data_IF_226118015844
#
_entry.id   IF_226118015844
#
_cell.length_a   1.000
_cell.length_b   1.000
_cell.length_c   1.000
_cell.angle_alpha   90.00
_cell.angle_beta   90.00
_cell.angle_gamma   90.00
#
_symmetry.space_group_name_H-M   'P 1'
#
loop_
_entity.id
_entity.type
_entity.pdbx_description
1 polymer ?
#
# COMPACT_ATOMS: atom_id res chain seq x y z
N UNK A 1 -8.59 7.92 22.51
CA UNK A 1 -7.36 7.98 23.47
C UNK A 1 -5.80 7.19 22.94
N UNK A 2 -5.78 5.93 22.40
CA UNK A 2 -5.24 5.24 21.93
C UNK A 2 -4.71 5.70 20.34
N UNK A 3 -5.45 6.10 19.47
CA UNK A 3 -5.68 6.80 18.31
C UNK A 3 -4.22 7.79 18.17
N UNK A 4 -5.02 8.94 19.09
CA UNK A 4 -4.46 10.59 19.63
C UNK A 4 -2.98 9.92 19.67
N UNK A 5 -2.57 9.33 20.74
CA UNK A 5 -1.12 8.79 21.57
C UNK A 5 -0.36 8.28 20.51
N UNK A 6 -0.44 7.40 19.63
CA UNK A 6 0.31 6.93 18.81
C UNK A 6 0.22 7.66 17.56
N UNK A 7 -0.34 8.65 17.37
CA UNK A 7 0.10 10.03 16.12
C UNK A 7 0.76 10.48 17.07
N UNK A 8 0.82 11.16 18.51
CA UNK A 8 1.97 11.79 18.52
C UNK A 8 3.58 11.36 18.59
N UNK A 9 3.30 10.09 18.73
CA UNK A 9 4.57 9.37 19.03
C UNK A 9 5.50 9.29 17.69
N UNK A 10 4.35 9.18 16.52
CA UNK A 10 5.13 9.17 15.47
C UNK A 10 6.30 10.45 14.84
N UNK A 11 5.02 11.55 15.61
CA UNK A 11 5.80 13.20 15.11
C UNK A 11 7.36 13.35 15.93
N UNK A 12 7.68 12.26 16.90
CA UNK A 12 8.62 12.31 17.77
C UNK A 12 10.10 11.91 17.28
N UNK A 13 9.86 10.92 15.98
CA UNK A 13 11.30 10.77 15.46
C UNK A 13 10.87 10.86 13.80
N UNK A 14 12.30 11.82 13.29
CA UNK A 14 11.59 12.12 11.58
C UNK A 14 12.09 10.80 10.92
N UNK A 15 12.63 9.63 11.22
CA UNK A 15 12.46 8.53 10.77
C UNK A 15 10.63 8.65 10.57
N UNK A 16 10.37 8.41 11.56
CA UNK A 16 9.01 7.96 11.24
C UNK A 16 7.97 8.53 10.79
N UNK A 17 8.05 10.10 10.78
CA UNK A 17 7.14 11.13 10.23
C UNK A 17 7.79 11.02 8.91
N UNK A 18 8.85 11.18 7.97
CA UNK A 18 8.89 10.62 7.00
C UNK A 18 8.48 9.31 6.17
N UNK A 19 8.66 8.27 6.91
CA UNK A 19 8.10 6.96 6.51
C UNK A 19 6.58 7.09 6.55
N UNK A 20 5.80 8.03 7.70
CA UNK A 20 4.40 7.72 7.40
C UNK A 20 3.99 8.89 6.35
N UNK A 21 4.75 9.79 6.37
CA UNK A 21 4.92 10.48 5.01
C UNK A 21 4.90 9.83 3.62
N UNK A 22 5.62 9.09 3.44
CA UNK A 22 6.29 8.41 2.19
C UNK A 22 4.43 7.14 1.98
N UNK A 23 4.39 6.83 3.22
CA UNK A 23 3.24 5.67 3.14
C UNK A 23 1.69 6.56 3.06
N UNK A 24 1.92 7.61 3.77
CA UNK A 24 0.55 8.14 3.21
C UNK A 24 0.47 8.55 1.63
N UNK A 25 1.33 9.54 1.60
CA UNK A 25 1.51 10.63 0.35
C UNK A 25 1.76 9.89 -0.62
N UNK A 26 2.84 9.18 -0.81
CA UNK A 26 2.95 8.40 -1.72
C UNK A 26 2.21 7.86 -3.54
N UNK A 27 1.11 6.91 -2.50
CA UNK A 27 -0.16 6.84 -3.19
C UNK A 27 -1.26 7.75 -3.81
N UNK A 28 -1.44 8.86 -3.10
CA UNK A 28 -1.73 9.82 -3.67
C UNK A 28 -1.29 10.97 -4.78
N UNK A 29 0.55 10.64 -5.03
CA UNK A 29 1.20 11.69 -5.94
C UNK A 29 0.59 11.48 -7.03
N UNK A 30 0.28 12.48 -7.91
CA UNK A 30 -0.35 12.10 -9.90
C UNK A 30 0.44 13.65 -10.09
N UNK A 31 0.61 13.55 -11.12
CA UNK A 31 1.45 14.70 -11.95
C UNK A 31 0.62 14.61 -13.64
N UNK A 32 0.03 16.10 -14.01
CA UNK A 32 -0.44 16.65 -15.30
C UNK A 32 0.72 17.07 -16.19
N UNK A 33 2.03 17.10 -15.23
CA UNK A 33 2.86 17.87 -16.43
C UNK A 33 3.73 17.04 -17.01
N UNK A 34 3.35 15.81 -17.19
CA UNK A 34 4.15 14.77 -17.43
C UNK A 34 3.37 13.96 -18.43
N UNK A 35 3.84 13.46 -19.39
CA UNK A 35 3.21 12.39 -20.11
C UNK A 35 2.78 11.09 -19.18
N UNK A 36 3.66 10.72 -18.61
CA UNK A 36 3.02 9.92 -17.50
C UNK A 36 2.72 10.30 -16.18
N UNK A 37 1.54 10.09 -16.00
CA UNK A 37 0.05 11.01 -14.70
C UNK A 37 0.50 10.15 -13.61
N UNK A 38 1.05 9.02 -13.35
CA UNK A 38 0.93 8.10 -12.17
C UNK A 38 1.96 7.75 -11.43
N UNK A 39 3.05 6.63 -12.28
CA UNK A 39 4.07 6.25 -11.77
C UNK A 39 5.10 6.46 -12.18
N UNK A 40 5.60 7.76 -12.59
CA UNK A 40 6.82 8.71 -12.71
C UNK A 40 6.87 9.31 -11.72
N UNK A 41 5.77 10.36 -11.30
CA UNK A 41 5.65 11.24 -10.38
C UNK A 41 5.72 10.43 -8.48
N UNK A 42 5.28 9.13 -8.35
CA UNK A 42 5.07 8.51 -7.60
C UNK A 42 6.52 8.27 -7.61
N UNK A 43 7.22 7.31 -8.22
CA UNK A 43 8.62 7.28 -8.45
C UNK A 43 9.78 7.89 -7.83
N UNK A 44 9.62 8.96 -8.74
CA UNK A 44 10.45 11.05 -8.27
C UNK A 44 9.81 11.04 -6.77
N UNK A 45 8.80 10.89 -6.28
CA UNK A 45 8.48 11.35 -4.76
C UNK A 45 9.01 10.06 -3.81
N UNK A 46 9.34 8.78 -4.22
CA UNK A 46 9.90 7.83 -3.33
C UNK A 46 11.68 8.21 -3.33
N UNK A 47 11.75 8.36 -4.95
CA UNK A 47 13.32 8.77 -4.76
C UNK A 47 14.10 9.55 -3.80
N UNK A 48 13.26 10.83 -3.49
CA UNK A 48 13.68 12.09 -3.28
C UNK A 48 13.24 11.45 -1.67
N UNK A 49 12.07 11.07 -1.27
CA UNK A 49 11.91 11.02 -0.02
C UNK A 49 12.51 9.98 0.96
N UNK A 50 12.73 8.99 0.23
CA UNK A 50 13.73 7.93 0.23
C UNK A 50 15.41 8.15 0.38
N UNK A 51 15.90 8.66 -0.64
CA UNK A 51 17.20 9.49 -0.57
C UNK A 51 17.37 10.06 0.52
N UNK A 52 16.32 11.25 1.02
CA UNK A 52 16.33 12.09 2.18
C UNK A 52 16.49 11.24 3.52
N UNK A 53 15.47 9.99 3.91
CA UNK A 53 15.87 8.87 4.46
C UNK A 53 17.13 8.69 5.09
N UNK A 54 17.43 8.25 3.83
CA UNK A 54 18.78 7.25 4.10
C UNK A 54 19.99 8.43 4.06
N UNK A 55 20.08 9.76 3.78
CA UNK A 55 20.83 10.56 4.14
C UNK A 55 20.74 11.51 5.47
N UNK A 56 20.10 11.60 6.19
CA UNK A 56 19.64 11.21 7.70
C UNK A 56 20.12 10.68 8.53
N UNK A 57 19.72 9.12 7.98
CA UNK A 57 20.34 7.92 8.45
C UNK A 57 21.91 7.98 8.49
N UNK A 58 22.28 8.33 7.18
CA UNK A 58 24.06 8.52 7.27
C UNK A 58 24.77 9.27 8.16
N UNK A 59 24.08 10.82 8.23
CA UNK A 59 24.28 11.69 8.75
C UNK A 59 24.18 11.53 10.11
N UNK A 60 23.33 10.96 10.83
CA UNK A 60 23.35 9.95 12.10
C UNK A 60 24.25 9.09 12.39
N UNK A 61 24.40 8.15 11.80
CA UNK A 61 25.37 7.20 11.84
C UNK A 61 27.04 8.00 12.19
N UNK A 62 27.54 8.88 11.16
CA UNK A 62 28.64 9.81 11.43
C UNK A 62 28.64 10.53 12.46
N UNK A 63 27.95 11.70 12.83
CA UNK A 63 27.72 12.64 13.96
C UNK A 63 27.86 11.44 15.10
N UNK A 64 27.22 10.13 15.61
CA UNK A 64 26.86 9.68 16.35
C UNK A 64 27.55 8.36 16.95
N UNK A 65 28.42 8.18 15.20
CA UNK A 65 29.45 6.39 15.66
C UNK A 65 28.53 5.73 15.78
N UNK A 66 27.69 5.43 15.30
CA UNK A 66 26.69 4.46 15.59
C UNK A 66 27.20 3.23 14.48
N UNK A 67 26.95 2.21 15.25
CA UNK A 67 27.09 0.66 14.40
C UNK A 67 25.73 0.42 13.35
N UNK A 68 25.86 0.12 12.06
CA UNK A 68 24.40 -0.41 11.00
C UNK A 68 24.39 -1.79 11.46
N UNK A 69 23.58 -2.16 11.51
CA UNK A 69 22.80 -3.99 11.14
C UNK A 69 22.59 -3.59 9.64
N UNK A 70 22.98 -4.50 9.28
CA UNK A 70 23.39 -4.89 7.90
C UNK A 70 22.14 -5.73 7.28
N UNK A 71 21.52 -6.02 6.31
CA UNK A 71 20.69 -6.74 5.44
C UNK A 71 21.54 -8.06 5.88
N UNK A 72 20.23 -9.28 5.14
CA UNK A 72 20.77 -10.62 5.16
C UNK A 72 21.05 -10.74 4.20
N UNK A 73 22.37 -11.67 3.85
CA UNK A 73 23.02 -12.15 2.80
C UNK A 73 22.20 -12.63 1.62
N UNK A 74 20.99 -12.73 1.41
CA UNK A 74 19.54 -13.11 0.78
C UNK A 74 19.42 -11.71 -0.01
N UNK A 75 19.46 -10.46 0.35
CA UNK A 75 19.02 -9.11 -0.05
C UNK A 75 19.99 -9.01 -0.54
N UNK A 76 21.43 -8.71 -0.38
CA UNK A 76 22.81 -8.56 -0.72
C UNK A 76 22.99 -9.25 -2.56
N UNK A 77 22.38 -10.74 -2.34
CA UNK A 77 22.38 -11.74 -3.15
C UNK A 77 21.81 -11.31 -4.46
N UNK A 78 19.97 -10.84 -4.21
CA UNK A 78 19.31 -10.30 -4.89
C UNK A 78 19.73 -9.12 -5.50
N UNK A 79 19.96 -8.09 -4.90
CA UNK A 79 21.09 -6.64 -5.41
C UNK A 79 22.15 -7.00 -6.40
N UNK A 80 23.24 -8.08 -5.93
CA UNK A 80 23.87 -8.28 -6.50
C UNK A 80 23.66 -9.10 -7.95
N UNK A 81 22.68 -10.19 -8.18
CA UNK A 81 21.63 -10.52 -9.57
C UNK A 81 20.88 -9.49 -10.15
N UNK A 82 20.31 -8.44 -9.63
CA UNK A 82 20.01 -7.32 -10.44
C UNK A 82 21.15 -6.19 -11.03
N UNK A 83 21.93 -6.30 -10.08
CA UNK A 83 23.05 -5.20 -10.76
C UNK A 83 23.44 -6.01 -12.17
N UNK A 84 23.60 -7.04 -11.86
CA UNK A 84 24.72 -7.99 -13.04
C UNK A 84 23.99 -8.23 -13.79
N UNK A 85 22.60 -8.29 -13.98
CA UNK A 85 21.21 -8.43 -14.83
C UNK A 85 21.25 -6.77 -15.91
N UNK A 86 21.39 -5.75 -14.63
CA UNK A 86 21.46 -4.21 -15.48
C UNK A 86 22.75 -4.44 -16.33
N UNK A 87 23.98 -4.49 -15.95
CA UNK A 87 25.36 -4.16 -16.86
C UNK A 87 24.87 -5.39 -18.13
N UNK A 88 24.63 -6.58 -17.98
CA UNK A 88 24.67 -7.14 -19.09
C UNK A 88 23.20 -7.41 -19.84
N UNK A 89 22.38 -6.03 -19.78
CA UNK A 89 21.26 -6.07 -20.30
C UNK A 89 21.29 -5.16 -21.63
N UNK A 90 20.84 -5.60 -22.63
CA UNK A 90 20.64 -4.82 -23.75
C UNK A 90 20.57 -3.38 -23.67
N UNK A 91 19.71 -3.02 -23.09
CA UNK A 91 19.10 -1.41 -22.43
C UNK A 91 19.28 -1.28 -21.41
N UNK A 92 20.67 -1.51 -20.76
CA UNK A 92 21.37 -0.96 -19.60
C UNK A 92 20.56 0.41 -19.04
N UNK A 93 19.91 2.21 -19.77
CA UNK A 93 19.46 2.81 -19.38
C UNK A 93 18.10 2.48 -18.87
N UNK A 94 17.03 1.82 -19.64
CA UNK A 94 16.02 1.10 -19.29
C UNK A 94 16.03 0.19 -18.29
N UNK A 95 17.00 -0.32 -17.88
CA UNK A 95 17.27 -1.43 -16.88
C UNK A 95 17.77 -0.46 -15.54
N UNK A 96 18.64 0.41 -15.61
CA UNK A 96 18.60 1.00 -14.36
C UNK A 96 17.97 2.01 -13.70
N UNK A 97 17.17 2.77 -14.62
CA UNK A 97 16.24 3.73 -14.34
C UNK A 97 14.83 3.23 -14.44
N UNK A 98 14.39 2.03 -15.17
CA UNK A 98 13.07 1.50 -15.08
C UNK A 98 12.28 2.07 -16.69
N UNK A 99 11.64 1.52 -17.06
CA UNK A 99 10.63 2.07 -18.34
C UNK A 99 9.61 3.09 -17.73
N UNK A 100 9.37 3.43 -18.84
CA UNK A 100 8.19 5.18 -18.89
C UNK A 100 7.21 5.14 -17.60
N UNK A 101 6.73 3.92 -18.01
CA UNK A 101 5.44 3.51 -17.31
C UNK A 101 5.61 2.19 -16.30
N UNK A 102 7.03 1.72 -16.01
CA UNK A 102 7.35 1.42 -14.69
C UNK A 102 9.32 1.56 -14.15
N UNK A 103 8.46 2.24 -13.55
CA UNK A 103 10.13 2.97 -12.98
C UNK A 103 9.89 2.85 -11.42
N UNK A 104 9.39 1.74 -10.94
CA UNK A 104 9.20 1.24 -9.55
C UNK A 104 10.48 -0.49 -10.24
N UNK A 105 10.30 -0.22 -11.02
CA UNK A 105 11.13 -1.56 -11.87
C UNK A 105 12.34 -1.98 -11.59
N UNK A 106 13.29 -0.67 -12.01
CA UNK A 106 14.67 -0.48 -12.45
C UNK A 106 15.78 -0.67 -11.11
N UNK A 107 16.77 -0.81 -11.41
CA UNK A 107 18.21 -0.91 -10.42
C UNK A 107 17.56 0.61 -9.54
N UNK A 108 17.71 0.98 -10.04
CA UNK A 108 17.49 2.45 -8.61
C UNK A 108 16.64 2.53 -7.79
N UNK A 109 15.67 2.40 -8.33
CA UNK A 109 14.25 1.89 -7.07
C UNK A 109 14.30 0.57 -5.78
N UNK A 110 14.98 -0.21 -6.59
CA UNK A 110 15.56 -1.70 -5.91
C UNK A 110 16.84 -0.88 -4.50
N UNK A 111 18.12 -0.22 -5.42
CA UNK A 111 18.64 0.72 -4.52
C UNK A 111 18.16 1.61 -3.25
N UNK A 112 17.12 2.38 -3.52
CA UNK A 112 16.40 3.73 -2.39
C UNK A 112 15.22 2.60 -2.03
N UNK A 113 14.80 1.57 -1.96
CA UNK A 113 14.07 0.37 -1.34
C UNK A 113 15.23 0.17 -0.25
N UNK A 114 16.08 -0.95 -0.67
CA UNK A 114 17.33 -1.17 0.12
C UNK A 114 18.07 -0.20 1.09
N UNK A 115 17.79 1.19 1.00
CA UNK A 115 18.39 2.50 2.44
C UNK A 115 17.17 2.80 2.65
N UNK A 116 15.83 2.47 1.90
CA UNK A 116 14.63 2.56 2.83
C UNK A 116 14.61 1.40 4.17
N UNK A 117 14.82 0.10 3.61
CA UNK A 117 14.78 -1.10 4.49
C UNK A 117 16.09 -0.84 5.48
N UNK A 118 17.21 -0.57 5.23
CA UNK A 118 17.99 -0.30 6.02
C UNK A 118 18.45 0.62 7.11
N UNK A 119 17.31 1.57 6.63
CA UNK A 119 16.85 2.72 8.18
C UNK A 119 15.81 1.82 8.88
N UNK A 120 14.91 1.31 8.35
CA UNK A 120 13.94 0.20 9.20
C UNK A 120 14.57 -0.16 9.85
N UNK A 121 15.31 -1.02 9.33
CA UNK A 121 15.86 -2.07 10.83
C UNK A 121 17.25 -1.45 11.74
N UNK A 122 17.40 -0.31 11.34
CA UNK A 122 18.47 0.48 12.38
C UNK A 122 17.43 1.34 13.37
N UNK A 123 16.47 1.72 12.68
CA UNK A 123 15.71 2.78 13.45
C UNK A 123 14.66 2.47 14.24
N UNK A 124 13.94 1.40 13.41
CA UNK A 124 12.25 1.21 13.95
C UNK A 124 12.42 0.32 15.26
N UNK A 125 11.90 0.24 15.91
CA UNK A 125 10.88 -0.62 17.02
C UNK A 125 9.82 -1.36 16.57
N UNK A 126 9.52 -2.48 17.59
CA UNK A 126 8.20 -3.52 16.95
C UNK A 126 6.97 -2.80 17.21
N UNK A 127 7.18 -1.54 18.70
CA UNK A 127 6.20 -0.66 19.18
C UNK A 127 5.80 0.29 17.91
N UNK A 128 6.57 0.80 16.60
CA UNK A 128 6.45 1.47 16.04
C UNK A 128 5.85 0.76 14.65
N UNK A 129 5.55 -0.60 14.15
CA UNK A 129 4.85 -0.97 13.29
C UNK A 129 3.30 -0.14 13.09
N UNK A 130 2.68 -0.92 14.45
CA UNK A 130 1.14 -0.51 14.31
C UNK A 130 0.56 0.69 13.81
N UNK A 131 1.37 1.76 14.40
CA UNK A 131 1.50 3.19 13.93
C UNK A 131 1.37 3.71 12.32
N UNK A 132 2.97 2.88 12.02
CA UNK A 132 3.12 2.87 10.72
C UNK A 132 1.85 2.15 9.99
N UNK A 133 0.93 1.15 9.96
CA UNK A 133 0.12 0.44 9.46
C UNK A 133 -1.17 0.69 9.60
N UNK A 134 -1.05 1.66 10.80
CA UNK A 134 -2.54 2.62 10.67
C UNK A 134 -2.60 3.63 9.67
N UNK A 135 -1.61 4.38 9.39
CA UNK A 135 -1.05 5.36 8.37
C UNK A 135 -1.56 4.85 7.24
N UNK A 136 -0.60 3.41 6.83
CA UNK A 136 -0.68 2.86 5.48
C UNK A 136 -2.36 2.23 5.53
N UNK A 137 -2.85 2.28 6.20
CA UNK A 137 -4.95 1.73 6.21
C UNK A 137 -5.40 2.69 5.86
N UNK A 138 -4.98 4.17 6.06
CA UNK A 138 -5.71 5.75 6.54
C UNK A 138 -5.59 5.93 4.81
N UNK A 139 -4.37 5.55 3.93
CA UNK A 139 -4.37 5.93 2.77
C UNK A 139 -5.80 5.39 1.79
N UNK A 140 -6.75 4.33 2.54
CA UNK A 140 -7.46 3.36 1.50
C UNK A 140 -8.66 4.62 1.39
N UNK A 141 -8.89 5.40 2.47
CA UNK A 141 -9.95 6.54 2.50
C UNK A 141 -9.93 7.25 1.77
N UNK A 142 -8.52 8.38 1.01
CA UNK A 142 -8.99 9.35 -0.28
C UNK A 142 -8.78 8.41 -1.69
N UNK A 143 -7.40 7.05 -1.36
CA UNK A 143 -7.79 6.28 -2.85
C UNK A 143 -8.92 5.66 -3.10
N UNK A 144 -9.67 5.10 -2.33
CA UNK A 144 -11.42 4.37 -2.59
C UNK A 144 -12.14 5.54 -2.79
N UNK A 145 -12.21 6.43 -1.97
CA UNK A 145 -13.17 8.08 -2.73
C UNK A 145 -12.80 8.07 -4.25
N UNK A 146 -11.38 8.34 -4.24
CA UNK A 146 -11.26 8.68 -6.03
C UNK A 146 -11.72 7.14 -7.02
N UNK A 147 -11.54 6.08 -6.68
CA UNK A 147 -12.39 5.54 -7.16
C UNK A 147 -13.72 5.17 -7.39
N UNK A 148 -13.99 5.43 -6.26
CA UNK A 148 -15.86 5.06 -6.45
C UNK A 148 -16.07 6.10 -7.63
N UNK A 149 -15.64 7.79 -7.16
CA UNK A 149 -15.99 8.76 -7.68
C UNK A 149 -15.61 8.80 -9.21
N UNK A 150 -14.32 8.07 -9.20
CA UNK A 150 -14.40 7.35 -11.44
C UNK A 150 -15.67 6.87 -11.93
N UNK A 151 -15.89 6.20 -11.25
CA UNK A 151 -16.96 5.24 -11.47
C UNK A 151 -18.12 5.43 -11.55
N UNK A 152 -18.54 6.30 -11.15
CA UNK A 152 -20.14 7.40 -10.93
C UNK A 152 -19.48 8.22 -12.00
N UNK A 153 -18.46 8.60 -12.28
CA UNK A 153 -18.37 9.46 -13.69
C UNK A 153 -17.57 11.25 -13.05
N UNK A 154 -17.51 11.29 -12.13
CA UNK A 154 -17.35 12.85 -11.10
C UNK A 154 -15.81 12.59 -11.67
N UNK A 155 -15.47 14.02 -11.69
CA UNK A 155 -13.99 14.89 -12.45
C UNK A 155 -13.63 14.08 -13.58
N UNK A 156 -13.85 12.89 -13.96
CA UNK A 156 -13.03 12.38 -15.23
C UNK A 156 -13.95 11.68 -16.16
N UNK A 157 -14.91 11.88 -15.96
CA UNK A 157 -16.35 10.47 -16.66
C UNK A 157 -16.09 9.53 -16.37
N UNK A 158 -17.37 8.58 -16.69
CA UNK A 158 -17.29 7.25 -16.37
C UNK A 158 -16.72 6.68 -16.82
N UNK A 159 -15.71 5.69 -16.48
CA UNK A 159 -14.85 4.72 -16.46
C UNK A 159 -15.46 3.38 -16.30
N UNK A 160 -15.41 2.43 -17.04
CA UNK A 160 -15.99 0.68 -16.95
C UNK A 160 -15.05 0.40 -15.85
N UNK A 161 -13.13 0.65 -15.68
CA UNK A 161 -12.72 -0.31 -14.76
C UNK A 161 -11.54 1.00 -14.42
N UNK A 162 -12.28 1.51 -12.31
CA UNK A 162 -11.25 2.43 -11.98
C UNK A 162 -9.95 2.07 -11.50
N UNK A 163 -9.29 3.24 -11.81
CA UNK A 163 -7.75 2.95 -11.50
C UNK A 163 -7.27 4.37 -10.36
N UNK A 164 -8.45 4.59 -9.54
CA UNK A 164 -7.78 5.85 -8.63
C UNK A 164 -6.56 6.56 -9.32
N UNK A 165 -6.04 7.10 -8.45
CA UNK A 165 -4.47 7.56 -8.81
C UNK A 165 -3.06 6.58 -9.35
N UNK A 166 -3.67 5.26 -9.22
CA UNK A 166 -2.84 4.33 -9.89
C UNK A 166 -2.37 3.93 -10.79
N UNK A 167 -3.27 4.70 -12.19
CA UNK A 167 -3.14 4.77 -13.35
C UNK A 167 -3.83 3.01 -13.91
N UNK A 168 -3.52 1.90 -13.67
CA UNK A 168 -4.14 0.84 -13.65
C UNK A 168 -4.88 -0.38 -13.04
N UNK A 169 -6.04 -0.72 -13.14
CA UNK A 169 -7.06 -1.31 -11.94
C UNK A 169 -6.65 -2.30 -11.12
N UNK A 170 -5.38 -3.18 -11.82
CA UNK A 170 -4.98 -4.53 -11.35
C UNK A 170 -3.93 -4.12 -10.24
N UNK A 171 -2.93 -2.62 -10.52
CA UNK A 171 -2.56 -1.87 -9.48
C UNK A 171 -3.42 -1.15 -8.47
N UNK A 172 -4.14 -0.83 -8.10
CA UNK A 172 -5.22 -0.41 -7.45
C UNK A 172 -5.66 -1.56 -6.98
N UNK A 173 -5.83 -2.81 -7.24
CA UNK A 173 -6.84 -3.55 -6.86
C UNK A 173 -5.53 -4.51 -5.97
N UNK A 174 -4.43 -4.41 -6.31
CA UNK A 174 -2.61 -5.13 -5.03
C UNK A 174 -3.00 -4.26 -4.42
N UNK A 175 -3.32 -3.18 -4.71
CA UNK A 175 -2.96 -2.20 -3.50
C UNK A 175 -4.00 -2.38 -2.59
N UNK A 176 -5.10 -2.23 -2.84
CA UNK A 176 -6.51 -2.36 -2.10
C UNK A 176 -6.36 -4.01 -1.02
N UNK A 177 -6.10 -4.61 -1.77
CA UNK A 177 -6.34 -6.27 -1.20
C UNK A 177 -4.99 -6.65 -0.16
N UNK A 178 -4.34 -5.82 -0.05
CA UNK A 178 -2.70 -5.61 0.27
C UNK A 178 -3.16 -5.49 1.61
N UNK A 179 -3.91 -4.22 2.05
CA UNK A 179 -4.50 -3.29 2.95
C UNK A 179 -6.04 -3.82 3.71
N UNK A 180 -6.45 -4.59 2.88
CA UNK A 180 -7.66 -4.59 3.65
C UNK A 180 -8.04 -5.69 4.37
N UNK A 181 -7.01 -6.65 4.57
CA UNK A 181 -7.06 -7.69 5.83
C UNK A 181 -6.59 -6.84 7.51
N UNK A 182 -5.97 -6.04 6.91
CA UNK A 182 -5.61 -5.11 8.24
C UNK A 182 -6.37 -3.80 8.60
N UNK A 183 -7.05 -3.72 8.08
CA UNK A 183 -8.56 -2.58 8.13
C UNK A 183 -9.38 -3.79 9.01
N UNK A 184 -9.75 -4.77 8.21
CA UNK A 184 -10.54 -5.57 8.87
C UNK A 184 -9.96 -6.09 10.52
N UNK A 185 -8.66 -6.54 10.39
CA UNK A 185 -8.49 -6.67 12.03
C UNK A 185 -8.19 -5.30 13.00
N UNK A 186 -8.47 -4.09 12.20
CA UNK A 186 -8.51 -2.42 13.09
C UNK A 186 -9.97 -2.81 13.54
N UNK A 187 -11.08 -2.96 12.22
CA UNK A 187 -12.64 -3.58 12.85
C UNK A 187 -12.79 -4.03 14.31
N UNK A 188 -12.18 -5.45 13.96
CA UNK A 188 -12.74 -5.95 15.36
C UNK A 188 -12.01 -5.83 16.38
N UNK A 189 -10.39 -4.85 16.61
CA UNK A 189 -9.87 -5.05 17.79
C UNK A 189 -9.55 -3.26 17.93
N UNK A 190 -9.90 -2.20 17.35
CA UNK A 190 -10.10 -0.46 17.50
C UNK A 190 -11.12 -0.06 17.59
N UNK A 191 -11.30 1.30 17.16
CA UNK A 191 -12.06 2.02 16.36
C UNK A 191 -13.15 1.51 15.54
N UNK A 192 -14.55 0.43 16.16
CA UNK A 192 -14.85 -0.39 15.14
C UNK A 192 -15.55 0.23 14.02
N UNK A 193 -16.28 1.14 14.24
CA UNK A 193 -17.36 1.64 13.11
C UNK A 193 -16.27 2.49 12.00
N UNK A 194 -15.40 3.20 12.01
CA UNK A 194 -14.91 3.73 11.39
C UNK A 194 -13.98 2.75 10.54
N UNK A 195 -13.12 2.20 10.69
CA UNK A 195 -12.78 0.76 10.27
C UNK A 195 -13.64 -0.09 9.34
N UNK A 196 -14.72 -0.55 9.67
CA UNK A 196 -15.67 -1.36 9.26
C UNK A 196 -16.10 -0.38 8.20
N UNK A 197 -16.26 1.08 8.28
CA UNK A 197 -16.83 1.78 6.89
C UNK A 197 -15.51 1.89 6.13
N UNK A 198 -14.26 1.89 6.40
CA UNK A 198 -13.44 2.18 5.71
C UNK A 198 -13.03 1.01 4.48
N UNK A 199 -12.85 -0.14 5.26
CA UNK A 199 -13.36 -1.57 4.93
C UNK A 199 -14.28 -1.50 3.98
N UNK A 200 -15.78 -1.13 3.74
CA UNK A 200 -16.39 -1.25 2.53
C UNK A 200 -15.93 -0.82 1.66
N UNK A 201 -15.73 0.93 2.02
CA UNK A 201 -15.67 1.67 1.02
C UNK A 201 -14.20 1.11 0.35
N UNK A 202 -13.06 0.53 0.66
CA UNK A 202 -12.06 -0.14 0.09
C UNK A 202 -12.49 -1.42 -0.86
N UNK A 203 -13.27 -2.14 -0.08
CA UNK A 203 -14.06 -3.04 -0.82
C UNK A 203 -15.25 -2.63 -2.07
N UNK A 204 -15.53 -1.47 -1.88
CA UNK A 204 -16.55 -1.29 -3.01
C UNK A 204 -15.56 -0.57 -4.17
N UNK A 205 -14.46 0.18 -3.97
CA UNK A 205 -13.52 0.57 -4.96
C UNK A 205 -13.04 -0.82 -5.47
N UNK A 206 -12.09 -1.85 -4.80
CA UNK A 206 -12.02 -2.94 -5.12
C UNK A 206 -12.90 -3.72 -6.54
N UNK A 207 -14.25 -3.88 -6.20
CA UNK A 207 -15.06 -4.51 -6.72
C UNK A 207 -15.55 -3.51 -8.24
N UNK A 208 -14.89 -2.23 -8.13
CA UNK A 208 -15.26 -1.69 -9.33
C UNK A 208 -14.27 -1.39 -10.31
N UNK A 209 -12.41 -1.93 -9.64
CA UNK A 209 -11.81 -2.23 -10.57
C UNK A 209 -11.67 -3.62 -11.30
N UNK A 210 -12.99 -4.01 -11.69
CA UNK A 210 -13.25 -5.18 -12.36
C UNK A 210 -11.82 -6.07 -12.61
N UNK A 211 -11.23 -6.60 -11.59
CA UNK A 211 -9.37 -7.01 -11.75
C UNK A 211 -9.75 -8.63 -10.88
N UNK A 212 -10.30 -9.49 -11.84
CA UNK A 212 -10.07 -11.04 -11.58
C UNK A 212 -9.06 -11.65 -10.39
N UNK A 213 -7.74 -10.86 -10.84
CA UNK A 213 -6.60 -11.32 -10.14
C UNK A 213 -6.76 -10.81 -8.52
N UNK A 214 -7.71 -9.80 -8.89
CA UNK A 214 -7.67 -8.53 -7.66
C UNK A 214 -8.32 -9.14 -6.47
N UNK A 215 -9.58 -9.68 -6.82
CA UNK A 215 -10.89 -10.57 -6.41
C UNK A 215 -10.30 -11.73 -6.25
N UNK A 216 -10.21 -12.97 -6.66
CA UNK A 216 -8.80 -14.07 -6.64
C UNK A 216 -8.38 -13.71 -5.00
N UNK A 217 -7.16 -12.60 -5.29
CA UNK A 217 -6.24 -12.38 -3.95
C UNK A 217 -7.12 -12.08 -3.08
N UNK A 218 -8.58 -11.21 -2.78
CA UNK A 218 -8.98 -10.80 -2.04
C UNK A 218 -10.02 -11.83 -1.07
N UNK A 219 -10.06 -12.75 -1.95
CA UNK A 219 -10.96 -14.41 -1.20
C UNK A 219 -9.80 -14.85 -0.65
N UNK A 220 -8.89 -15.29 -1.13
CA UNK A 220 -7.68 -15.88 -0.58
C UNK A 220 -7.27 -15.35 0.82
N UNK A 221 -7.25 -14.05 0.81
CA UNK A 221 -6.08 -13.14 1.84
C UNK A 221 -7.67 -13.23 2.94
N UNK A 222 -8.81 -13.40 2.73
CA UNK A 222 -9.63 -12.96 3.80
C UNK A 222 -10.30 -14.23 4.07
N UNK A 223 -9.95 -14.98 3.69
CA UNK A 223 -9.52 -16.91 4.08
C UNK A 223 -8.66 -17.09 5.28
N UNK A 224 -7.55 -16.32 4.70
CA UNK A 224 -6.19 -16.98 5.64
C UNK A 224 -6.47 -15.91 6.74
N UNK A 225 -7.30 -14.56 6.71
CA UNK A 225 -6.96 -13.79 7.85
C UNK A 225 -8.08 -14.01 9.01
N UNK A 226 -9.26 -14.48 8.20
CA UNK A 226 -10.48 -15.21 9.33
C UNK A 226 -9.76 -16.35 10.04
N UNK A 227 -8.68 -17.17 9.47
CA UNK A 227 -8.43 -18.33 9.63
C UNK A 227 -7.21 -18.04 10.88
N UNK A 228 -6.54 -16.58 10.64
CA UNK A 228 -5.65 -16.15 11.65
C UNK A 228 -5.69 -15.54 12.63
N UNK A 229 -7.33 -15.20 12.80
CA UNK A 229 -8.32 -14.28 14.04
C UNK A 229 -8.78 -15.34 14.59
N UNK A 230 -9.28 -16.54 13.96
CA UNK A 230 -9.76 -17.78 14.79
C UNK A 230 -8.63 -18.22 15.93
N UNK A 231 -7.30 -18.54 14.96
CA UNK A 231 -6.33 -19.18 15.77
C UNK A 231 -6.04 -18.29 16.67
N UNK A 232 -5.82 -17.10 16.47
CA UNK A 232 -5.44 -16.24 17.82
C UNK A 232 -6.31 -16.06 18.22
N UNK A 233 -7.50 -16.55 18.64
CA UNK A 233 -9.13 -16.32 19.46
C UNK A 233 -9.05 -15.23 19.54
N UNK A 234 -8.79 -14.21 18.72
CA UNK A 234 -9.54 -12.98 18.12
C UNK A 234 -11.25 -13.16 17.98
N UNK A 235 -11.53 -14.00 17.75
CA UNK A 235 -12.70 -13.83 17.30
C UNK A 235 -14.02 -14.47 18.54
N UNK A 236 -14.77 -13.31 18.76
CA UNK A 236 -15.73 -13.28 19.92
C UNK A 236 -17.20 -13.80 18.96
N UNK A 237 -18.53 -13.90 19.38
CA UNK A 237 -19.81 -13.91 19.40
C UNK A 237 -19.72 -12.55 18.29
N UNK A 238 -19.55 -11.05 19.36
CA UNK A 238 -19.73 -9.78 18.69
C UNK A 238 -19.03 -9.23 17.15
N UNK A 239 -17.71 -9.89 17.31
CA UNK A 239 -16.79 -9.38 16.45
C UNK A 239 -16.82 -10.44 15.43
N UNK A 240 -17.06 -11.48 15.17
CA UNK A 240 -17.72 -12.84 14.31
C UNK A 240 -19.53 -12.09 13.90
N UNK A 241 -20.13 -11.61 14.07
CA UNK A 241 -21.44 -10.77 14.23
C UNK A 241 -21.11 -9.82 13.06
N UNK A 242 -19.98 -8.71 13.68
CA UNK A 242 -19.43 -7.54 12.41
C UNK A 242 -18.84 -7.98 11.53
N UNK A 243 -17.84 -9.25 11.39
CA UNK A 243 -17.12 -9.33 10.12
C UNK A 243 -18.35 -10.12 8.95
N UNK A 244 -19.08 -10.97 9.48
CA UNK A 244 -20.44 -11.23 8.71
C UNK A 244 -21.41 -10.29 7.95
N UNK A 245 -21.70 -9.24 8.98
CA UNK A 245 -21.91 -8.00 8.81
C UNK A 245 -21.49 -6.97 7.24
N UNK A 246 -20.26 -7.19 8.06
CA UNK A 246 -19.12 -6.39 6.49
C UNK A 246 -19.29 -7.55 5.28
N UNK A 247 -19.14 -8.24 5.35
CA UNK A 247 -18.97 -9.45 4.28
C UNK A 247 -20.25 -9.30 3.63
N UNK A 248 -21.44 -9.53 4.54
CA UNK A 248 -22.80 -9.42 3.75
C UNK A 248 -23.19 -7.64 3.16
N UNK A 249 -22.65 -6.82 3.67
CA UNK A 249 -22.44 -5.49 2.88
C UNK A 249 -21.64 -5.44 1.65
N UNK A 250 -20.57 -6.40 1.87
CA UNK A 250 -19.80 -6.60 0.49
C UNK A 250 -20.17 -6.86 -0.80
N UNK A 251 -21.04 -8.41 -0.14
CA UNK A 251 -21.66 -8.71 -1.13
C UNK A 251 -23.07 -7.95 -2.18
N UNK A 252 -24.06 -7.34 -1.00
CA UNK A 252 -24.73 -6.33 -1.56
C UNK A 252 -24.26 -5.43 -2.66
N UNK A 253 -23.29 -5.11 -2.61
CA UNK A 253 -22.37 -4.13 -3.42
C UNK A 253 -22.04 -4.69 -4.50
N UNK A 254 -21.62 -6.15 -4.13
CA UNK A 254 -21.25 -6.86 -5.60
C UNK A 254 -22.41 -7.36 -6.14
N UNK A 255 -23.66 -7.78 -5.94
CA UNK A 255 -24.72 -7.79 -6.94
C UNK A 255 -25.72 -6.96 -7.13
N UNK A 256 -25.10 -6.18 -6.32
CA UNK A 256 -25.95 -4.41 -7.51
C UNK A 256 -25.43 -4.13 -8.33
N UNK A 257 -23.74 -4.56 -8.75
CA UNK A 257 -22.85 -3.80 -9.53
C UNK A 257 -22.18 -5.31 -10.25
N UNK A 258 -23.32 -5.97 -11.02
CA UNK A 258 -22.59 -7.01 -11.71
C UNK A 258 -21.65 -7.03 -12.62
N UNK A 259 -20.98 -6.18 -13.19
CA UNK A 259 -20.12 -5.47 -14.07
C UNK A 259 -19.29 -6.51 -14.61
N UNK A 260 -18.23 -6.98 -13.83
CA UNK A 260 -17.51 -8.05 -14.46
C UNK A 260 -18.61 -9.47 -14.91
N UNK A 261 -20.05 -9.06 -14.93
CA UNK A 261 -20.50 -10.65 -15.13
C UNK A 261 -21.72 -9.99 -15.87
N UNK A 262 -21.66 -9.02 -16.12
CA UNK A 262 -22.80 -7.87 -16.64
C UNK A 262 -23.04 -8.72 -18.36
N UNK A 263 -21.90 -9.17 -19.03
CA UNK A 263 -22.04 -9.48 -20.39
C UNK A 263 -22.35 -10.96 -20.11
N UNK A 264 -22.11 -11.77 -19.34
CA UNK A 264 -23.20 -12.99 -18.85
C UNK A 264 -24.24 -13.42 -18.66
N UNK A 265 -24.73 -12.31 -18.02
CA UNK A 265 -26.27 -12.86 -16.78
C UNK A 265 -27.50 -11.55 -18.28
N UNK A 266 -26.83 -10.36 -18.94
CA UNK A 266 -27.50 -9.71 -19.95
C UNK A 266 -27.42 -10.71 -21.66
#
# INVERSE_FOLDING_TARGET
MQLTQSMKDLLKSPFLTLLSILLFINPLVMSNATKELFEFPKMFFVYYVGTLIFAIFLTNIVLKKQRIVWPSRIIFLYLLINLISTILSSHQYTSFWGYYSRFNEGMLSSLVYLGIYIVCINKLKISDFPGLMKVACLTLFPISLIGIMQHFGFGTGVVERVYSTFGQPNWLAQYLVMLLPLVLYLSITGFTMFWALLFITGFSCLWFTYSVSGIVGFIAVSLVSTTIFYNKKLLNKKSLLRILTIYLVCLTVALSNLGLFKDKVT
#
